data_IF_888550643511
#
_entry.id   IF_888550643511
#
_cell.length_a   1.000
_cell.length_b   1.000
_cell.length_c   1.000
_cell.angle_alpha   90.00
_cell.angle_beta   90.00
_cell.angle_gamma   90.00
#
_symmetry.space_group_name_H-M   'P 1'
#
loop_
_entity.id
_entity.type
_entity.pdbx_description
1 polymer ?
#
# COMPACT_ATOMS: atom_id res chain seq x y z
N UNK A 1 -5.21 -24.07 -2.70
CA UNK A 1 -4.27 -22.94 -3.27
C UNK A 1 -3.48 -21.73 -2.40
N UNK A 2 -2.23 -21.94 -2.56
CA UNK A 2 -2.10 -20.87 -1.95
C UNK A 2 -2.06 -19.15 -2.20
N UNK A 3 -2.52 -18.81 -1.33
CA UNK A 3 -2.89 -17.06 -1.64
C UNK A 3 -1.14 -16.98 -2.17
N UNK A 4 -1.06 -15.83 -3.29
CA UNK A 4 0.56 -15.26 -3.56
C UNK A 4 0.48 -14.17 -2.97
N UNK A 5 2.42 -14.12 -2.10
CA UNK A 5 2.67 -12.99 -1.25
C UNK A 5 2.72 -11.64 -2.55
N UNK A 6 2.95 -10.47 -1.53
CA UNK A 6 3.14 -9.10 -2.13
C UNK A 6 3.73 -8.96 -3.16
N UNK A 7 5.38 -10.08 -2.81
CA UNK A 7 6.51 -9.22 -3.99
C UNK A 7 6.03 -10.75 -4.94
N UNK A 8 5.36 -11.30 -5.27
CA UNK A 8 4.95 -12.21 -6.19
C UNK A 8 3.87 -12.06 -6.73
N UNK A 9 3.17 -11.20 -6.46
CA UNK A 9 2.38 -10.28 -6.97
C UNK A 9 2.73 -9.00 -7.95
N UNK A 10 3.51 -8.04 -7.04
CA UNK A 10 4.69 -7.50 -7.51
C UNK A 10 5.56 -7.78 -8.76
N UNK A 11 6.02 -8.96 -8.41
CA UNK A 11 6.76 -10.06 -9.99
C UNK A 11 5.73 -9.74 -11.02
N UNK A 12 4.58 -10.51 -10.79
CA UNK A 12 3.70 -10.65 -11.97
C UNK A 12 3.40 -9.55 -12.90
N UNK A 13 2.98 -8.62 -12.02
CA UNK A 13 2.99 -7.35 -12.41
C UNK A 13 4.14 -6.39 -13.44
N UNK A 14 5.05 -6.69 -12.81
CA UNK A 14 6.67 -6.32 -13.56
C UNK A 14 6.45 -7.22 -14.61
N UNK A 15 6.66 -8.44 -14.53
CA UNK A 15 6.39 -9.39 -15.51
C UNK A 15 5.51 -8.81 -16.56
N UNK A 16 4.70 -8.91 -16.53
CA UNK A 16 3.18 -8.18 -17.68
C UNK A 16 3.35 -7.00 -18.38
N UNK A 17 4.49 -6.18 -17.40
CA UNK A 17 4.40 -4.64 -18.15
C UNK A 17 5.71 -5.15 -19.24
N UNK A 18 7.01 -5.88 -18.53
CA UNK A 18 7.98 -6.38 -19.86
C UNK A 18 7.56 -7.31 -20.57
N UNK A 19 6.59 -7.78 -20.73
CA UNK A 19 6.25 -8.16 -21.83
C UNK A 19 5.37 -7.67 -22.56
N UNK A 20 4.62 -6.84 -22.12
CA UNK A 20 3.95 -5.75 -22.94
C UNK A 20 5.08 -4.90 -23.72
N UNK A 21 5.73 -4.45 -23.07
CA UNK A 21 6.86 -3.86 -23.64
C UNK A 21 7.89 -4.19 -25.06
N UNK A 22 7.93 -5.76 -24.71
CA UNK A 22 8.75 -6.00 -25.38
C UNK A 22 7.96 -7.13 -26.78
N UNK A 23 6.28 -7.24 -26.66
CA UNK A 23 5.84 -7.16 -27.66
C UNK A 23 4.92 -5.92 -28.75
N UNK A 24 5.19 -4.94 -27.66
CA UNK A 24 5.06 -3.71 -28.82
C UNK A 24 6.13 -3.52 -29.95
N UNK A 25 6.76 -4.22 -29.85
CA UNK A 25 8.18 -4.32 -31.54
C UNK A 25 8.11 -5.31 -32.12
N UNK A 26 7.01 -6.18 -31.72
CA UNK A 26 7.18 -7.19 -32.91
C UNK A 26 6.10 -7.80 -33.13
N UNK A 27 4.59 -7.63 -32.40
CA UNK A 27 3.42 -7.74 -32.99
C UNK A 27 2.39 -6.79 -34.54
N UNK A 28 2.31 -7.27 -35.44
CA UNK A 28 1.48 -7.26 -36.13
C UNK A 28 -0.16 -7.39 -35.75
N UNK A 29 -0.11 -6.58 -34.18
CA UNK A 29 -1.70 -6.42 -33.89
C UNK A 29 -1.74 -4.61 -33.56
N UNK A 30 -3.38 -4.71 -33.81
CA UNK A 30 -3.21 -3.14 -33.87
C UNK A 30 -3.40 -2.76 -32.26
N UNK A 31 -2.92 -1.58 -31.20
CA UNK A 31 -2.51 -1.15 -29.90
C UNK A 31 -4.50 -1.40 -29.36
N UNK A 32 -5.20 -1.19 -29.44
CA UNK A 32 -6.51 -1.69 -29.32
C UNK A 32 -6.89 -2.35 -28.95
N UNK A 33 -6.09 -4.26 -29.53
CA UNK A 33 -6.02 -5.32 -29.23
C UNK A 33 -5.27 -5.51 -28.54
N UNK A 34 -4.08 -4.81 -27.95
CA UNK A 34 -2.75 -5.31 -27.32
C UNK A 34 -3.17 -4.58 -25.89
N UNK A 35 -4.19 -2.94 -25.50
CA UNK A 35 -4.80 -3.29 -24.94
C UNK A 35 -5.44 -3.81 -24.28
N UNK A 36 -6.79 -4.65 -25.18
CA UNK A 36 -7.74 -5.54 -24.43
C UNK A 36 -6.86 -6.73 -24.07
N UNK A 37 -6.50 -7.02 -24.52
CA UNK A 37 -5.07 -8.39 -23.81
C UNK A 37 -4.62 -8.25 -22.61
N UNK A 38 -3.70 -7.12 -22.86
CA UNK A 38 -3.29 -6.71 -21.27
C UNK A 38 -4.66 -6.30 -20.12
N UNK A 39 -5.48 -5.90 -20.68
CA UNK A 39 -6.97 -5.37 -19.69
C UNK A 39 -7.16 -7.32 -19.35
N UNK A 40 -7.58 -8.11 -19.49
CA UNK A 40 -7.87 -9.19 -19.86
C UNK A 40 -7.04 -10.07 -18.76
N UNK A 41 -5.20 -9.58 -18.52
CA UNK A 41 -4.67 -10.49 -18.08
C UNK A 41 -4.63 -9.78 -16.91
N UNK A 42 -4.89 -8.31 -16.61
CA UNK A 42 -4.94 -7.66 -15.62
C UNK A 42 -5.94 -8.11 -14.56
N UNK A 43 -7.34 -8.45 -15.02
CA UNK A 43 -8.52 -9.25 -14.59
C UNK A 43 -8.25 -10.17 -13.99
N UNK A 44 -7.29 -11.25 -14.83
CA UNK A 44 -6.72 -12.22 -14.05
C UNK A 44 -6.10 -12.71 -12.86
N UNK A 45 -5.16 -11.49 -12.88
CA UNK A 45 -4.00 -11.37 -11.62
C UNK A 45 -4.94 -10.64 -10.31
N UNK A 46 -4.19 -10.84 -9.41
CA UNK A 46 -4.07 -10.16 -7.71
C UNK A 46 -4.12 -8.66 -8.40
N UNK A 47 -4.72 -8.12 -7.32
CA UNK A 47 -4.82 -6.46 -7.73
C UNK A 47 -3.46 -5.62 -7.28
N UNK A 48 -2.98 -5.01 -7.80
CA UNK A 48 -1.38 -4.60 -7.76
C UNK A 48 -1.45 -4.48 -6.22
N UNK A 49 -1.11 -4.37 -5.32
CA UNK A 49 -0.47 -4.69 -3.73
C UNK A 49 -0.72 -2.67 -3.71
N UNK A 50 -1.07 -1.89 -2.53
CA UNK A 50 -0.69 -0.53 -2.38
C UNK A 50 0.51 -0.46 -1.79
N UNK A 51 0.98 0.85 -2.54
CA UNK A 51 2.70 1.26 -1.64
C UNK A 51 2.18 1.06 -0.04
N UNK A 52 3.42 0.98 0.52
CA UNK A 52 3.73 1.16 2.31
C UNK A 52 4.62 2.13 2.33
N UNK A 53 4.39 2.42 3.79
CA UNK A 53 4.99 3.58 4.27
C UNK A 53 6.89 3.34 3.90
N UNK A 54 7.37 2.42 3.86
CA UNK A 54 8.89 2.02 2.95
C UNK A 54 8.85 3.05 1.72
N UNK A 55 7.72 2.76 1.08
CA UNK A 55 7.79 3.46 -0.38
C UNK A 55 7.22 4.61 -0.90
N UNK A 56 6.57 5.59 0.39
CA UNK A 56 6.55 6.57 0.80
C UNK A 56 7.26 8.00 1.21
N UNK A 57 7.46 8.71 0.80
CA UNK A 57 8.26 9.80 1.68
C UNK A 57 7.12 10.17 2.84
N UNK A 58 7.47 10.53 4.27
CA UNK A 58 7.07 11.02 5.25
C UNK A 58 6.62 12.35 5.32
N UNK A 59 5.49 12.73 4.98
CA UNK A 59 5.28 14.02 5.31
C UNK A 59 4.04 14.57 5.89
N UNK A 60 4.59 15.13 7.46
CA UNK A 60 3.60 15.53 8.51
C UNK A 60 2.19 16.03 7.73
N UNK A 61 2.56 17.09 7.15
CA UNK A 61 1.20 17.58 6.57
C UNK A 61 -0.13 16.33 5.92
N UNK A 62 0.55 15.17 5.24
CA UNK A 62 -0.22 14.12 5.23
C UNK A 62 -0.50 13.04 5.93
N UNK A 63 0.69 12.55 6.20
CA UNK A 63 0.65 11.17 7.13
C UNK A 63 0.49 11.44 9.13
N UNK A 64 0.38 12.79 9.35
CA UNK A 64 0.15 12.65 10.82
C UNK A 64 -1.59 12.43 10.78
N UNK A 65 -2.28 11.82 11.85
CA UNK A 65 -3.09 11.25 11.73
C UNK A 65 -3.95 10.45 10.65
N UNK A 66 -2.93 9.55 9.85
CA UNK A 66 -3.62 9.16 8.65
C UNK A 66 -3.80 7.58 8.86
N UNK A 67 -4.62 6.90 8.12
CA UNK A 67 -5.01 5.91 9.08
C UNK A 67 -4.04 4.84 7.90
N UNK A 68 -3.89 3.85 8.64
CA UNK A 68 -2.53 2.96 7.78
C UNK A 68 -3.47 1.63 8.20
N UNK A 69 -3.32 0.63 7.35
CA UNK A 69 -3.80 -1.20 7.77
C UNK A 69 -2.00 -1.66 7.78
N UNK A 70 -2.33 -2.40 9.18
CA UNK A 70 -1.19 -2.58 9.83
C UNK A 70 -1.76 -4.47 9.70
N UNK A 71 -0.63 -5.38 9.47
CA UNK A 71 -0.66 -7.06 9.25
C UNK A 71 -1.87 -7.58 10.48
N UNK A 72 -1.40 -7.39 11.51
CA UNK A 72 -1.10 -7.53 12.55
C UNK A 72 -2.72 -6.89 13.68
N UNK A 73 -3.27 -5.97 12.88
CA UNK A 73 -3.60 -5.01 13.96
C UNK A 73 -4.78 -4.21 13.27
N UNK A 74 -5.01 -4.28 12.26
CA UNK A 74 -5.77 -3.88 11.19
C UNK A 74 -5.81 -2.54 11.52
N UNK A 75 -6.53 -1.73 11.18
CA UNK A 75 -6.77 0.09 11.06
C UNK A 75 -6.05 0.74 12.06
N UNK A 76 -4.94 0.99 11.84
CA UNK A 76 -4.17 2.22 12.55
C UNK A 76 -4.07 3.16 12.90
N UNK A 77 -3.87 4.54 13.45
CA UNK A 77 -3.50 5.81 13.02
C UNK A 77 -2.10 6.16 13.38
N UNK A 78 -1.66 6.92 12.07
CA UNK A 78 0.05 7.26 12.17
C UNK A 78 0.01 8.57 13.01
N UNK A 79 1.31 8.61 13.59
CA UNK A 79 1.56 9.89 14.23
C UNK A 79 2.72 10.28 13.84
N UNK A 80 3.96 9.91 14.44
CA UNK A 80 5.34 10.32 13.14
C UNK A 80 5.89 9.42 12.90
N UNK A 81 6.99 9.49 12.57
CA UNK A 81 8.37 9.01 12.62
C UNK A 81 8.99 8.81 14.00
N UNK A 82 9.53 7.59 14.44
CA UNK A 82 10.46 7.45 15.25
C UNK A 82 11.62 7.88 15.01
N UNK A 83 12.66 8.09 16.84
CA UNK A 83 13.56 8.49 16.66
C UNK A 83 14.83 7.23 16.07
N UNK A 84 13.79 6.06 16.08
CA UNK A 84 14.49 4.57 15.28
C UNK A 84 14.16 4.80 14.04
N UNK A 85 15.43 4.47 12.95
CA UNK A 85 15.10 4.63 11.38
C UNK A 85 14.24 3.96 10.95
N UNK A 86 13.58 3.71 10.02
CA UNK A 86 12.44 3.28 9.35
C UNK A 86 11.32 2.60 10.68
N UNK A 87 10.85 3.10 11.89
CA UNK A 87 10.08 2.77 12.02
C UNK A 87 8.75 4.52 12.58
N UNK A 88 7.52 3.58 12.52
CA UNK A 88 6.69 5.08 12.81
C UNK A 88 5.68 4.93 13.94
N UNK A 89 5.68 5.78 14.90
CA UNK A 89 5.08 6.02 15.89
C UNK A 89 3.42 5.36 15.57
N UNK A 90 2.42 5.01 15.97
CA UNK A 90 1.10 4.28 15.59
C UNK A 90 0.30 4.28 17.01
N UNK A 91 -0.78 5.12 16.87
CA UNK A 91 -1.79 4.62 17.84
C UNK A 91 -3.21 3.56 17.53
N UNK A 92 -3.04 2.95 18.01
CA UNK A 92 -3.88 1.74 18.28
C UNK A 92 -5.46 2.34 18.61
N UNK A 93 -6.79 1.50 17.29
CA UNK A 93 -7.88 2.50 18.04
C UNK A 93 -8.61 1.77 19.03
N UNK A 94 -7.89 0.46 19.44
CA UNK A 94 -8.72 -0.47 20.21
C UNK A 94 -8.24 -0.34 21.73
N UNK A 95 -9.42 -0.05 22.63
CA UNK A 95 -9.26 0.44 24.20
C UNK A 95 -8.42 -0.46 24.77
N UNK A 96 -8.11 -1.55 24.47
CA UNK A 96 -7.61 -2.27 25.50
C UNK A 96 -5.99 -2.88 25.20
N UNK A 97 -5.22 -2.02 24.32
CA UNK A 97 -3.91 -2.27 24.14
C UNK A 97 -3.17 -1.07 24.13
N UNK A 98 -2.15 -1.28 24.25
CA UNK A 98 -1.30 -0.15 24.54
C UNK A 98 -1.16 1.09 23.61
N UNK A 99 -1.52 2.06 23.93
CA UNK A 99 -2.28 3.51 23.49
C UNK A 99 -1.31 3.56 22.09
N UNK A 100 0.45 3.51 22.02
CA UNK A 100 1.00 3.83 21.00
C UNK A 100 1.87 2.66 21.07
N UNK A 101 1.93 2.63 19.49
CA UNK A 101 3.50 1.58 19.36
C UNK A 101 4.28 1.72 18.28
N UNK A 102 5.49 1.30 17.83
CA UNK A 102 6.68 1.66 17.05
C UNK A 102 6.75 0.37 16.16
N UNK A 103 6.15 0.79 14.96
CA UNK A 103 6.72 -0.17 13.95
C UNK A 103 6.86 -0.10 12.80
N UNK A 104 7.36 -1.00 11.96
CA UNK A 104 8.51 -1.48 10.47
C UNK A 104 7.56 -0.39 9.71
N UNK A 105 7.71 0.51 8.68
CA UNK A 105 7.35 1.14 7.95
C UNK A 105 6.60 0.33 6.92
N UNK A 106 7.44 -0.43 6.67
CA UNK A 106 6.96 -1.49 5.33
C UNK A 106 5.90 -2.36 5.41
N UNK A 107 5.46 -2.37 7.39
CA UNK A 107 4.23 -2.76 7.65
C UNK A 107 2.97 -2.37 7.52
N UNK A 108 2.90 -0.85 7.19
CA UNK A 108 1.81 -0.06 6.84
C UNK A 108 1.17 0.01 5.30
N UNK A 109 0.50 0.06 5.39
CA UNK A 109 -0.32 0.52 3.90
C UNK A 109 -1.00 1.65 3.97
N UNK A 110 -0.91 3.15 3.94
CA UNK A 110 -1.95 4.03 3.90
C UNK A 110 -3.28 3.83 2.91
N UNK A 111 -4.51 4.04 3.87
CA UNK A 111 -5.72 4.02 3.44
C UNK A 111 -6.51 4.92 2.55
N UNK A 112 -6.10 5.99 2.60
CA UNK A 112 -5.90 7.63 2.02
C UNK A 112 -7.13 7.83 3.21
N UNK A 113 -7.65 7.44 4.14
CA UNK A 113 -8.66 8.13 5.34
C UNK A 113 -7.47 8.94 6.29
N UNK A 114 -8.00 10.11 6.78
CA UNK A 114 -7.66 10.40 8.09
C UNK A 114 -8.30 11.32 8.80
N UNK A 115 -8.01 11.53 10.12
CA UNK A 115 -8.67 11.13 11.14
C UNK A 115 -8.55 13.15 11.10
N UNK A 116 -9.44 14.13 11.88
CA UNK A 116 -9.48 15.70 12.52
C UNK A 116 -9.30 15.57 14.04
N UNK A 117 -8.78 16.15 14.85
CA UNK A 117 -9.21 16.73 16.30
C UNK A 117 -9.68 17.47 16.24
N UNK A 118 -11.20 17.29 16.98
CA UNK A 118 -12.15 18.04 17.52
C UNK A 118 -12.26 18.48 19.06
N UNK A 119 -12.06 19.77 19.18
CA UNK A 119 -12.00 19.56 20.67
C UNK A 119 -13.89 19.37 20.99
N UNK A 120 -13.37 18.61 22.72
CA UNK A 120 -14.55 18.45 23.45
C UNK A 120 -14.79 19.30 24.35
N UNK A 121 -15.59 20.31 24.72
CA UNK A 121 -15.82 20.96 26.03
C UNK A 121 -16.00 19.95 27.02
N UNK A 122 -15.47 20.11 28.25
CA UNK A 122 -15.83 19.38 29.40
C UNK A 122 -16.98 19.95 29.97
#
# INVERSE_FOLDING_TARGET
MTNPTRDQILAAHRALAHLCNAASDGLFISEQAAHSIKDQVLDALPPKPQPTMAEVEWDDSKHYLAEAEHPGWGKVIMLERSACPGFIRIALAKENEPTWQAVKENTLTPTGKRYTLTEVQE
#
